data_IF_296433070284
#
_entry.id   IF_296433070284
#
_cell.length_a   1.000
_cell.length_b   1.000
_cell.length_c   1.000
_cell.angle_alpha   90.00
_cell.angle_beta   90.00
_cell.angle_gamma   90.00
#
_symmetry.space_group_name_H-M   'P 1'
#
loop_
_entity.id
_entity.type
_entity.pdbx_description
1 polymer ?
#
# COMPACT_ATOMS: atom_id res chain seq x y z
N UNK A 1 14.98 -1.27 -3.16
CA UNK A 1 14.08 -1.36 -2.38
C UNK A 1 13.64 0.42 -2.80
N UNK A 2 12.07 0.79 -3.36
CA UNK A 2 11.56 1.96 -3.76
C UNK A 2 10.31 2.25 -2.30
N UNK A 3 10.29 3.79 -2.13
CA UNK A 3 9.60 4.36 -1.38
C UNK A 3 9.11 5.36 -1.94
N UNK A 4 7.32 5.83 -1.04
CA UNK A 4 6.75 6.83 -1.28
C UNK A 4 6.05 6.94 0.16
N UNK A 5 5.64 8.18 0.03
CA UNK A 5 5.21 9.07 0.84
C UNK A 5 3.83 9.52 0.50
N UNK A 6 3.00 9.27 1.55
CA UNK A 6 1.05 9.90 1.19
C UNK A 6 1.48 11.37 0.93
N UNK A 7 0.68 11.68 0.33
CA UNK A 7 0.60 13.25 -0.25
C UNK A 7 -0.88 14.09 -0.05
N UNK A 8 -1.10 14.21 1.29
CA UNK A 8 -2.31 15.19 1.42
C UNK A 8 -2.76 16.09 0.42
N UNK A 9 -3.94 16.78 0.29
CA UNK A 9 -4.40 17.35 -0.52
C UNK A 9 -5.64 17.89 0.07
N UNK A 10 -5.83 19.43 -0.33
CA UNK A 10 -7.09 20.01 0.58
C UNK A 10 -8.18 19.42 -0.41
N UNK A 11 -8.16 19.36 -1.82
CA UNK A 11 -9.32 18.67 -2.05
C UNK A 11 -9.22 16.80 -1.75
N UNK A 12 -9.80 16.34 -1.08
CA UNK A 12 -9.90 14.69 -0.51
C UNK A 12 -9.68 13.79 -1.45
N UNK A 13 -10.52 14.10 -2.50
CA UNK A 13 -10.05 13.17 -4.07
C UNK A 13 -8.77 13.25 -4.53
N UNK A 14 -8.19 14.18 -4.44
CA UNK A 14 -6.46 14.31 -5.49
C UNK A 14 -5.80 13.94 -4.21
N UNK A 15 -6.10 13.52 -2.70
CA UNK A 15 -4.88 12.59 -1.93
C UNK A 15 -4.33 11.38 -2.54
N UNK A 16 -3.42 11.18 -2.16
CA UNK A 16 -2.40 10.41 -2.73
C UNK A 16 -1.67 9.07 -1.42
N UNK A 17 -2.49 7.58 -1.86
CA UNK A 17 -1.84 7.55 -0.84
C UNK A 17 0.15 6.69 -1.13
N UNK A 18 0.92 6.27 0.01
CA UNK A 18 2.02 6.51 -0.35
C UNK A 18 2.36 4.84 -0.80
N UNK A 19 1.78 4.25 -1.01
CA UNK A 19 2.12 2.90 -2.00
C UNK A 19 1.65 3.10 -3.41
N UNK A 20 0.91 3.53 -3.92
CA UNK A 20 0.50 4.54 -5.34
C UNK A 20 1.88 5.73 -5.43
N UNK A 21 2.49 6.19 -4.78
CA UNK A 21 3.72 6.71 -5.09
C UNK A 21 4.86 5.90 -5.53
N UNK A 22 5.02 4.42 -4.34
CA UNK A 22 5.93 4.05 -4.20
C UNK A 22 5.93 2.67 -5.43
N UNK A 23 4.35 2.31 -6.14
CA UNK A 23 4.32 1.85 -7.09
C UNK A 23 4.62 2.19 -8.50
N UNK A 24 4.35 3.46 -8.32
CA UNK A 24 4.72 4.80 -9.55
C UNK A 24 6.25 4.63 -9.93
N UNK A 25 6.81 5.14 -8.33
CA UNK A 25 8.58 5.02 -8.66
C UNK A 25 8.81 3.83 -9.26
N UNK A 26 8.46 2.46 -8.85
CA UNK A 26 9.17 1.17 -8.89
C UNK A 26 9.05 0.87 -10.03
N UNK A 27 7.74 1.31 -11.12
CA UNK A 27 7.32 1.61 -12.42
C UNK A 27 8.63 2.36 -13.27
N UNK A 28 8.91 3.05 -13.01
CA UNK A 28 9.76 3.96 -13.50
C UNK A 28 11.00 3.72 -13.10
N UNK A 29 11.35 3.44 -12.05
CA UNK A 29 12.99 2.98 -11.41
C UNK A 29 13.44 1.78 -11.33
N UNK A 30 12.15 1.54 -10.87
CA UNK A 30 12.21 -0.75 -10.33
C UNK A 30 12.42 -1.60 -10.94
N UNK A 31 12.54 -1.13 -12.61
CA UNK A 31 12.15 -2.22 -13.49
C UNK A 31 11.03 -3.05 -13.42
N UNK A 32 9.95 -2.20 -12.45
CA UNK A 32 8.48 -3.00 -13.26
C UNK A 32 8.19 -3.75 -12.26
N UNK A 33 9.29 -5.02 -11.51
CA UNK A 33 8.65 -5.94 -10.36
C UNK A 33 8.81 -5.41 -9.23
N UNK A 34 7.18 -5.76 -8.47
CA UNK A 34 7.21 -5.28 -7.12
C UNK A 34 6.63 -6.97 -6.47
N UNK A 35 7.81 -7.69 -5.83
CA UNK A 35 7.58 -8.27 -5.27
C UNK A 35 6.89 -8.91 -3.53
N UNK A 36 7.24 -7.74 -2.88
CA UNK A 36 6.61 -7.27 -1.51
C UNK A 36 6.61 -5.85 -1.62
N UNK A 37 5.71 -5.58 -0.35
CA UNK A 37 5.21 -4.05 -0.06
C UNK A 37 4.72 -4.01 0.87
N UNK A 38 4.57 -2.93 1.68
CA UNK A 38 4.38 -2.54 3.33
C UNK A 38 4.03 -1.04 3.03
N UNK A 39 2.74 -0.74 4.08
CA UNK A 39 2.26 0.64 4.19
C UNK A 39 2.70 0.70 5.90
N UNK A 40 3.34 1.93 6.08
CA UNK A 40 3.35 2.10 7.54
C UNK A 40 2.62 3.66 7.72
N UNK A 41 2.33 4.05 9.23
CA UNK A 41 1.53 5.11 9.44
C UNK A 41 2.32 5.35 10.30
N UNK A 42 2.61 6.58 10.20
CA UNK A 42 3.17 7.92 11.15
C UNK A 42 2.13 8.73 12.43
N UNK A 43 2.30 8.54 13.39
CA UNK A 43 1.58 9.09 14.05
C UNK A 43 1.47 10.59 14.14
N UNK A 44 -0.17 11.21 13.94
CA UNK A 44 0.06 12.46 13.76
C UNK A 44 0.70 13.16 15.13
N UNK A 45 1.22 14.73 14.89
CA UNK A 45 1.91 15.49 16.04
C UNK A 45 0.85 15.24 17.40
N UNK A 46 -0.37 15.19 17.24
CA UNK A 46 -1.62 15.51 18.32
C UNK A 46 -1.96 13.91 18.34
N UNK A 47 -1.81 13.13 17.90
CA UNK A 47 -1.78 11.65 18.52
C UNK A 47 -0.66 10.71 19.01
N UNK A 48 -1.18 10.72 20.19
CA UNK A 48 -0.04 9.71 20.79
C UNK A 48 -0.17 8.10 20.41
N UNK A 49 1.16 7.56 20.08
CA UNK A 49 1.50 6.09 19.50
C UNK A 49 2.64 5.68 18.77
N UNK A 50 3.36 5.07 18.34
CA UNK A 50 4.35 4.37 17.57
C UNK A 50 4.34 4.37 15.90
N UNK A 51 5.36 4.47 15.32
CA UNK A 51 5.10 4.21 13.27
C UNK A 51 4.84 2.79 13.29
N UNK A 52 3.37 2.86 13.21
CA UNK A 52 2.88 0.71 12.83
C UNK A 52 2.33 1.00 11.20
N UNK A 53 2.33 -0.52 11.11
CA UNK A 53 1.64 -1.41 9.64
C UNK A 53 0.72 -1.10 9.62
N UNK A 54 0.27 -0.43 8.34
CA UNK A 54 -1.03 -0.33 8.25
C UNK A 54 -1.79 -1.50 6.57
N UNK A 55 -2.73 -1.82 7.31
CA UNK A 55 -3.23 -2.46 5.71
C UNK A 55 -4.01 -0.96 4.72
N UNK A 56 -3.23 -1.82 3.47
CA UNK A 56 -3.55 -0.69 2.01
C UNK A 56 -5.04 -0.40 1.86
N UNK A 57 -5.45 1.05 1.78
CA UNK A 57 -6.97 1.22 1.49
C UNK A 57 -7.47 0.13 0.36
N UNK A 58 -8.56 0.61 -0.06
CA UNK A 58 -9.44 -0.56 -1.18
C UNK A 58 -8.65 0.04 -2.54
N UNK A 59 -8.50 1.32 -2.94
CA UNK A 59 -7.96 2.03 -3.82
C UNK A 59 -6.09 1.47 -4.33
N UNK A 60 -5.71 1.27 -3.15
CA UNK A 60 -4.17 0.70 -3.22
C UNK A 60 -4.14 -1.21 -3.46
N UNK A 61 -5.55 -1.56 -2.83
CA UNK A 61 -5.17 -2.80 -2.89
C UNK A 61 -5.96 -3.13 -5.03
N UNK A 62 -6.64 -2.62 -5.31
CA UNK A 62 -7.08 -2.52 -6.58
C UNK A 62 -5.48 -2.03 -7.15
N UNK A 63 -5.16 -1.12 -7.31
CA UNK A 63 -3.58 -0.70 -7.85
C UNK A 63 -2.37 -1.71 -7.61
N UNK A 64 -2.58 -2.37 -6.55
CA UNK A 64 -1.98 -3.49 -6.46
C UNK A 64 -2.49 -5.06 -7.23
N UNK A 65 -3.44 -5.16 -7.52
CA UNK A 65 -3.97 -6.16 -8.38
C UNK A 65 -3.64 -6.06 -9.92
N UNK A 66 -3.27 -4.60 -10.68
CA UNK A 66 -3.55 -4.21 -11.64
C UNK A 66 -1.56 -4.73 -11.63
N UNK A 67 -0.93 -3.61 -11.24
CA UNK A 67 0.33 -3.65 -11.03
C UNK A 67 1.47 -4.76 -10.34
N UNK A 68 0.96 -5.24 -9.24
CA UNK A 68 2.17 -6.26 -8.67
C UNK A 68 1.04 -7.51 -7.88
N UNK A 69 0.11 -7.95 -9.17
CA UNK A 69 -0.74 -9.13 -8.59
C UNK A 69 -0.25 -10.36 -8.15
N UNK A 70 1.10 -10.75 -8.14
CA UNK A 70 1.78 -11.63 -7.34
C UNK A 70 2.50 -11.21 -6.22
N UNK A 71 2.38 -10.00 -5.72
CA UNK A 71 3.28 -9.37 -4.73
C UNK A 71 2.71 -9.98 -3.60
N UNK A 72 3.25 -9.73 -2.03
CA UNK A 72 2.86 -10.32 -0.83
C UNK A 72 2.91 -9.33 -0.28
N UNK A 73 1.65 -8.73 0.11
CA UNK A 73 1.54 -7.48 1.14
C UNK A 73 1.54 -7.49 2.33
N UNK A 74 2.25 -6.91 3.20
CA UNK A 74 2.78 -7.27 4.93
C UNK A 74 1.51 -6.31 5.33
N UNK A 75 0.90 -6.60 6.00
CA UNK A 75 0.04 -6.65 6.90
C UNK A 75 -0.21 -6.32 8.25
N UNK A 76 -1.30 -6.13 9.46
CA UNK A 76 -1.17 -6.96 10.92
C UNK A 76 -2.07 -7.77 10.40
N UNK A 77 -1.66 -8.94 11.39
CA UNK A 77 -2.85 -10.07 11.61
C UNK A 77 -2.95 -10.32 13.02
N UNK A 78 -3.82 -11.04 13.17
CA UNK A 78 -4.27 -11.86 14.80
C UNK A 78 -2.70 -11.99 15.50
N UNK A 79 -1.81 -12.53 14.92
CA UNK A 79 -0.46 -12.69 16.06
C UNK A 79 0.37 -11.99 15.71
N UNK A 80 0.32 -11.10 15.00
CA UNK A 80 1.40 -9.47 14.68
C UNK A 80 1.53 -9.59 12.85
N UNK A 81 2.31 -9.36 12.51
CA UNK A 81 2.97 -8.84 10.94
C UNK A 81 2.25 -10.02 10.16
N UNK A 82 1.58 -9.87 9.25
CA UNK A 82 1.34 -11.48 8.07
C UNK A 82 1.92 -10.81 6.73
N UNK A 83 2.02 -11.67 5.99
CA UNK A 83 2.06 -11.82 4.30
C UNK A 83 1.17 -12.38 4.07
N UNK A 84 0.03 -10.72 3.29
CA UNK A 84 -1.13 -11.82 2.25
C UNK A 84 -0.59 -11.35 0.72
N UNK A 85 -1.42 -12.23 0.34
CA UNK A 85 -1.35 -12.19 -1.61
C UNK A 85 -2.17 -11.19 -1.49
N UNK A 86 -2.34 -10.32 -2.92
CA UNK A 86 -3.20 -9.31 -3.14
C UNK A 86 -4.46 -9.86 -3.64
N UNK A 87 -4.76 -11.20 -3.87
CA UNK A 87 -6.07 -11.72 -4.41
C UNK A 87 -6.68 -12.13 -2.63
N UNK A 88 -5.59 -12.35 -1.48
CA UNK A 88 -6.46 -12.60 -0.47
C UNK A 88 -7.02 -11.07 0.10
N UNK A 89 -6.53 -10.08 -0.34
CA UNK A 89 -6.37 -8.73 0.43
C UNK A 89 -7.79 -7.81 -0.30
N UNK A 90 -7.85 -8.37 -1.72
CA UNK A 90 -9.02 -7.45 -2.53
C UNK A 90 -9.95 -9.11 -2.80
N UNK A 91 -10.88 -9.42 -2.51
CA UNK A 91 -11.80 -10.83 -3.14
C UNK A 91 -13.05 -10.21 -4.12
N UNK A 92 -12.35 -10.90 -4.81
CA UNK A 92 -13.86 -10.32 -6.45
C UNK A 92 -13.41 -9.10 -6.84
N UNK A 93 -12.21 -8.81 -7.28
CA UNK A 93 -11.88 -7.30 -7.47
C UNK A 93 -12.65 -7.16 -8.88
N UNK A 94 -12.76 -6.07 -8.78
CA UNK A 94 -13.40 -5.01 -10.07
C UNK A 94 -13.08 -6.02 -11.20
N UNK A 95 -13.76 -6.12 -12.50
CA UNK A 95 -13.18 -6.51 -13.84
C UNK A 95 -13.78 -5.30 -14.48
N UNK A 96 -13.16 -5.52 -15.47
CA UNK A 96 -13.58 -4.48 -16.59
C UNK A 96 -14.12 -4.78 -18.04
#
# INVERSE_FOLDING_TARGET
IVTGVHLGATVGRMAICAEAVAVGRAVLEGGGMIVRAVAVRHPKPDEDGEIAVVSPCGGCRELFADHAPGAGIIVPGPDGLAIWSVPGLLPLPYQR
#
